data_IF_895417959714
#
_entry.id   IF_895417959714
#
_cell.length_a   1.000
_cell.length_b   1.000
_cell.length_c   1.000
_cell.angle_alpha   90.00
_cell.angle_beta   90.00
_cell.angle_gamma   90.00
#
_symmetry.space_group_name_H-M   'P 1'
#
loop_
_entity.id
_entity.type
_entity.pdbx_description
1 polymer ?
#
# COMPACT_ATOMS: atom_id res chain seq x y z
N UNK A 1 -15.17 -20.00 21.82
CA UNK A 1 -14.06 -19.47 22.71
C UNK A 1 -12.77 -19.79 21.92
N UNK A 2 -11.65 -18.75 21.60
CA UNK A 2 -10.39 -19.01 20.74
C UNK A 2 -9.44 -19.26 21.76
N UNK A 3 -8.88 -20.40 21.57
CA UNK A 3 -7.90 -21.79 21.84
C UNK A 3 -6.39 -20.34 22.19
N UNK A 4 -6.16 -21.02 23.46
CA UNK A 4 -4.57 -19.76 24.29
C UNK A 4 -3.54 -20.17 22.93
N UNK A 5 -3.40 -21.69 22.41
CA UNK A 5 -2.71 -21.77 21.33
C UNK A 5 -3.24 -20.80 19.92
N UNK A 6 -3.98 -20.37 19.23
CA UNK A 6 -4.21 -19.88 18.68
C UNK A 6 -4.33 -18.46 18.77
N UNK A 7 -4.63 -17.92 20.09
CA UNK A 7 -4.57 -17.02 20.40
C UNK A 7 -3.09 -16.06 20.18
N UNK A 8 -1.70 -16.70 21.04
CA UNK A 8 -0.49 -16.66 20.50
C UNK A 8 0.35 -17.17 19.08
N UNK A 9 -0.34 -18.22 18.36
CA UNK A 9 -0.63 -17.81 16.70
C UNK A 9 -1.07 -16.65 15.95
N UNK A 10 -1.96 -16.00 16.39
CA UNK A 10 -2.35 -14.50 15.87
C UNK A 10 -1.78 -13.54 16.30
N UNK A 11 -1.08 -13.24 17.25
CA UNK A 11 -0.41 -12.32 18.25
C UNK A 11 0.66 -12.35 17.11
N UNK A 12 1.53 -13.61 17.22
CA UNK A 12 2.84 -13.72 16.79
C UNK A 12 2.78 -13.07 15.06
N UNK A 13 1.47 -13.19 14.07
CA UNK A 13 1.62 -12.81 12.81
C UNK A 13 1.71 -10.72 13.10
N UNK A 14 2.18 -10.50 14.19
CA UNK A 14 2.56 -8.37 14.34
C UNK A 14 3.72 -8.69 13.88
N UNK A 15 4.54 -9.53 14.06
CA UNK A 15 5.87 -9.57 13.83
C UNK A 15 6.48 -9.74 12.40
N UNK A 16 6.95 -9.26 11.75
CA UNK A 16 7.55 -9.04 10.28
C UNK A 16 8.06 -10.60 9.92
N UNK A 17 8.58 -10.95 10.85
CA UNK A 17 9.63 -12.31 10.13
C UNK A 17 8.15 -13.36 10.24
N UNK A 18 7.34 -13.59 11.30
CA UNK A 18 6.27 -14.30 11.63
C UNK A 18 5.58 -14.52 10.19
N UNK A 19 5.09 -13.35 9.97
CA UNK A 19 4.58 -12.64 8.24
C UNK A 19 5.03 -13.74 7.22
N UNK A 20 6.28 -13.35 7.28
CA UNK A 20 7.45 -13.99 6.39
C UNK A 20 7.08 -15.61 6.37
N UNK A 21 7.34 -15.96 7.19
CA UNK A 21 7.67 -17.58 7.38
C UNK A 21 6.18 -18.12 6.89
N UNK A 22 5.10 -17.73 7.37
CA UNK A 22 3.56 -18.49 7.43
C UNK A 22 2.85 -17.97 6.43
N UNK A 23 3.65 -16.61 5.35
CA UNK A 23 2.89 -16.30 4.23
C UNK A 23 1.32 -15.64 4.78
N UNK A 24 1.00 -14.87 5.70
CA UNK A 24 0.16 -14.74 6.30
C UNK A 24 0.00 -13.73 7.18
N UNK A 25 -1.22 -12.10 6.86
CA UNK A 25 -0.81 -11.63 7.67
C UNK A 25 -2.40 -10.88 8.21
N UNK A 26 -2.81 -10.08 9.08
CA UNK A 26 -3.98 -9.67 9.99
C UNK A 26 -4.36 -8.97 9.29
N UNK A 27 -6.01 -8.80 9.04
CA UNK A 27 -6.58 -7.48 9.07
C UNK A 27 -7.82 -7.07 10.00
N UNK A 28 -8.09 -5.88 10.41
CA UNK A 28 -9.50 -6.12 11.64
C UNK A 28 -10.09 -4.68 11.42
N UNK A 29 -11.22 -4.78 11.53
CA UNK A 29 -12.39 -4.32 11.13
C UNK A 29 -13.54 -4.90 10.50
N UNK A 30 -15.10 -4.41 10.96
CA UNK A 30 -15.91 -5.03 9.90
C UNK A 30 -15.88 -4.65 8.65
N UNK A 31 -15.69 -3.60 8.25
CA UNK A 31 -16.10 -3.43 7.12
C UNK A 31 -14.82 -3.49 6.36
N UNK A 32 -13.49 -4.00 6.84
CA UNK A 32 -11.87 -4.61 6.14
C UNK A 32 -12.39 -5.87 5.76
N UNK A 33 -12.54 -6.74 6.85
CA UNK A 33 -13.23 -7.79 6.86
C UNK A 33 -14.36 -8.42 5.64
N UNK A 34 -15.36 -7.62 5.63
CA UNK A 34 -16.51 -7.60 4.73
C UNK A 34 -16.02 -7.77 3.78
N UNK A 35 -15.06 -6.72 3.18
CA UNK A 35 -14.58 -6.48 1.64
C UNK A 35 -13.44 -7.30 1.55
N UNK A 36 -12.74 -7.73 1.84
CA UNK A 36 -11.91 -9.23 1.82
C UNK A 36 -12.68 -10.15 1.61
N UNK A 37 -13.54 -10.91 2.18
CA UNK A 37 -14.57 -11.68 1.81
C UNK A 37 -15.38 -11.80 0.88
N UNK A 38 -16.02 -9.97 0.14
CA UNK A 38 -16.46 -10.06 -0.80
C UNK A 38 -15.79 -10.34 -2.10
N UNK A 39 -13.93 -9.87 -1.88
CA UNK A 39 -13.25 -9.78 -3.32
C UNK A 39 -12.69 -11.54 -3.13
N UNK A 40 -13.38 -12.22 -2.07
CA UNK A 40 -13.04 -13.60 -2.40
C UNK A 40 -11.32 -13.92 -2.09
N UNK A 41 -10.93 -13.07 -1.13
CA UNK A 41 -9.41 -13.05 -0.87
C UNK A 41 -9.34 -14.33 0.14
N UNK A 42 -8.31 -15.29 0.07
CA UNK A 42 -7.79 -16.48 1.02
C UNK A 42 -8.03 -16.57 2.69
N UNK A 43 -9.05 -16.47 3.20
CA UNK A 43 -9.12 -16.42 4.16
C UNK A 43 -8.90 -17.98 5.13
N UNK A 44 -7.38 -17.53 6.13
CA UNK A 44 -7.27 -18.70 6.60
C UNK A 44 -7.90 -19.06 8.18
N UNK A 45 -8.30 -17.73 8.66
CA UNK A 45 -9.01 -17.86 10.01
C UNK A 45 -9.67 -16.27 10.28
N UNK A 46 -11.14 -16.49 10.55
CA UNK A 46 -12.22 -15.56 10.54
C UNK A 46 -12.67 -15.57 12.39
N UNK A 47 -11.56 -14.88 13.04
CA UNK A 47 -12.07 -14.60 14.80
C UNK A 47 -13.18 -13.59 14.47
N UNK A 48 -14.24 -14.04 15.24
CA UNK A 48 -15.49 -12.52 14.96
C UNK A 48 -16.22 -12.81 16.30
N UNK A 49 -17.30 -11.91 16.51
CA UNK A 49 -18.31 -11.65 17.27
C UNK A 49 -19.39 -12.48 16.42
N UNK A 50 -20.12 -13.40 17.21
CA UNK A 50 -21.74 -13.62 16.90
C UNK A 50 -22.63 -13.51 16.18
N UNK A 51 -22.83 -12.12 16.39
CA UNK A 51 -23.40 -10.64 15.77
C UNK A 51 -23.26 -10.68 14.15
N UNK A 52 -21.88 -10.34 14.30
CA UNK A 52 -20.79 -9.99 12.92
C UNK A 52 -20.78 -11.30 12.04
N UNK A 53 -20.73 -12.46 12.84
CA UNK A 53 -21.11 -14.26 11.82
C UNK A 53 -22.31 -14.44 11.19
N UNK A 54 -23.18 -13.51 12.51
CA UNK A 54 -24.62 -14.18 11.76
C UNK A 54 -24.91 -12.80 10.52
N UNK A 55 -24.59 -11.82 10.73
CA UNK A 55 -24.54 -10.70 9.74
C UNK A 55 -24.12 -10.95 8.22
N UNK A 56 -22.92 -12.12 8.32
CA UNK A 56 -22.43 -12.81 6.89
C UNK A 56 -22.87 -13.38 6.10
N UNK A 57 -23.14 -12.73 4.91
CA UNK A 57 -24.08 -14.17 3.66
C UNK A 57 -23.32 -15.38 3.37
N UNK A 58 -24.05 -16.59 3.40
CA UNK A 58 -23.52 -17.90 4.17
C UNK A 58 -22.32 -18.37 2.93
N UNK A 59 -21.94 -17.69 1.40
CA UNK A 59 -20.89 -17.75 0.51
C UNK A 59 -20.27 -16.90 1.17
N UNK A 60 -19.91 -15.82 1.90
CA UNK A 60 -18.63 -15.24 2.42
C UNK A 60 -17.67 -16.12 3.59
N UNK A 61 -18.37 -16.95 4.06
CA UNK A 61 -18.11 -18.03 5.26
C UNK A 61 -17.58 -19.27 4.33
N UNK A 62 -17.89 -20.00 3.60
CA UNK A 62 -17.58 -20.95 2.39
C UNK A 62 -16.69 -20.81 2.39
N UNK A 63 -15.87 -20.07 1.93
CA UNK A 63 -14.38 -19.36 1.27
C UNK A 63 -13.58 -19.76 2.38
N UNK A 64 -13.69 -19.09 3.78
CA UNK A 64 -12.74 -19.17 5.16
C UNK A 64 -12.82 -20.59 5.52
N UNK A 65 -11.34 -21.07 5.98
CA UNK A 65 -11.06 -22.15 5.98
C UNK A 65 -11.03 -22.73 7.93
N UNK A 66 -11.09 -21.32 8.56
CA UNK A 66 -11.61 -22.03 10.36
C UNK A 66 -12.61 -20.50 10.53
N UNK A 67 -14.04 -20.67 10.71
CA UNK A 67 -14.46 -19.29 11.40
C UNK A 67 -14.96 -19.69 12.91
N UNK A 68 -14.25 -18.71 13.81
CA UNK A 68 -13.96 -19.07 15.68
C UNK A 68 -14.63 -17.85 16.31
N UNK A 69 -15.94 -18.51 16.72
CA UNK A 69 -16.78 -17.40 17.36
C UNK A 69 -15.78 -16.69 18.52
N UNK A 70 -15.68 -15.45 18.21
CA UNK A 70 -14.87 -15.04 19.54
C UNK A 70 -15.69 -13.84 20.64
N UNK A 71 -15.31 -13.79 21.65
CA UNK A 71 -15.67 -12.96 22.68
C UNK A 71 -15.38 -11.60 22.31
N UNK A 72 -15.73 -10.16 23.06
CA UNK A 72 -14.58 -8.71 23.23
C UNK A 72 -13.49 -9.26 23.42
N UNK A 73 -13.77 -10.17 24.41
CA UNK A 73 -12.04 -9.81 25.82
C UNK A 73 -11.40 -11.01 24.77
N UNK A 74 -11.83 -12.36 23.96
CA UNK A 74 -10.49 -12.79 23.24
C UNK A 74 -10.45 -11.60 22.14
N UNK A 75 -11.25 -11.02 21.15
CA UNK A 75 -10.65 -9.99 20.08
C UNK A 75 -9.91 -9.18 20.45
N UNK A 76 -9.94 -8.75 22.10
CA UNK A 76 -9.03 -7.93 23.02
C UNK A 76 -7.49 -8.47 22.79
N UNK A 77 -7.33 -9.21 22.88
CA UNK A 77 -6.26 -9.69 23.62
C UNK A 77 -5.53 -10.24 22.24
N UNK A 78 -5.73 -10.27 20.93
CA UNK A 78 -5.49 -11.07 19.74
C UNK A 78 -5.52 -9.40 19.12
N UNK A 79 -6.02 -8.43 19.18
CA UNK A 79 -6.00 -6.98 18.15
C UNK A 79 -4.76 -5.87 18.59
N UNK A 80 -4.31 -5.60 17.67
CA UNK A 80 -3.10 -4.73 17.73
C UNK A 80 -3.93 -3.58 18.09
N UNK A 81 -4.94 -3.26 17.96
CA UNK A 81 -5.50 -2.12 18.14
C UNK A 81 -6.45 -1.42 19.37
N UNK A 82 -6.37 -0.09 20.19
CA UNK A 82 -6.66 -0.13 21.55
C UNK A 82 -7.88 -0.32 21.81
N UNK A 83 -8.58 -0.43 20.85
CA UNK A 83 -10.56 -1.20 20.75
C UNK A 83 -10.70 -1.96 19.67
N UNK A 84 -10.53 -3.03 20.17
CA UNK A 84 -10.70 -4.26 19.13
C UNK A 84 -12.07 -3.71 18.43
N UNK A 85 -12.26 -4.11 17.03
CA UNK A 85 -13.50 -4.62 16.63
C UNK A 85 -14.32 -5.54 16.70
N UNK A 86 -14.95 -5.73 15.73
CA UNK A 86 -16.26 -7.13 16.26
C UNK A 86 -15.25 -8.23 15.44
N UNK A 87 -14.68 -8.15 14.51
CA UNK A 87 -14.07 -9.11 13.65
C UNK A 87 -12.68 -8.87 13.46
N UNK A 88 -11.52 -10.07 13.28
CA UNK A 88 -10.05 -9.84 12.56
C UNK A 88 -10.15 -11.26 11.49
N UNK A 89 -9.39 -11.03 10.74
CA UNK A 89 -9.00 -12.16 9.97
C UNK A 89 -7.52 -12.53 9.89
N UNK A 90 -7.65 -13.60 9.37
CA UNK A 90 -5.85 -14.09 9.23
C UNK A 90 -6.04 -14.36 7.39
N UNK A 91 -5.23 -13.75 6.70
CA UNK A 91 -5.03 -13.78 5.17
C UNK A 91 -3.86 -14.19 4.81
N UNK A 92 -3.83 -15.20 3.71
CA UNK A 92 -2.62 -15.72 2.94
C UNK A 92 -2.55 -14.30 2.38
N UNK A 93 -1.09 -14.22 1.58
CA UNK A 93 -0.21 -13.61 1.29
C UNK A 93 -0.49 -13.77 -0.19
N UNK A 94 -1.01 -13.16 -1.05
CA UNK A 94 -0.75 -13.13 -2.70
C UNK A 94 0.32 -13.99 -3.37
N UNK A 95 0.36 -14.95 -4.31
CA UNK A 95 2.09 -15.43 -4.76
C UNK A 95 1.61 -14.46 -5.95
N UNK A 96 1.91 -13.20 -6.10
CA UNK A 96 2.18 -12.02 -7.10
C UNK A 96 3.56 -12.11 -7.76
N UNK A 97 3.96 -12.14 -8.87
CA UNK A 97 5.02 -12.30 -9.75
C UNK A 97 5.33 -10.72 -10.26
N UNK A 98 6.39 -10.64 -10.29
CA UNK A 98 6.89 -8.86 -10.87
C UNK A 98 6.92 -9.27 -12.49
N UNK A 99 6.12 -8.35 -12.81
CA UNK A 99 6.28 -8.04 -14.62
C UNK A 99 6.70 -6.76 -14.82
N UNK A 100 7.79 -6.84 -15.22
CA UNK A 100 8.70 -5.61 -15.64
C UNK A 100 7.90 -4.75 -16.79
N UNK A 101 7.70 -5.25 -17.68
CA UNK A 101 6.86 -5.34 -19.28
C UNK A 101 5.70 -4.58 -19.04
N UNK A 102 4.73 -4.38 -17.86
CA UNK A 102 3.81 -3.56 -17.47
C UNK A 102 4.82 -2.00 -16.75
N UNK A 103 5.53 -1.80 -16.92
CA UNK A 103 6.31 -0.45 -16.73
C UNK A 103 6.16 0.67 -17.98
N UNK A 104 6.38 0.01 -19.29
CA UNK A 104 6.02 0.22 -20.76
C UNK A 104 4.41 0.47 -20.66
N UNK A 105 3.58 -0.53 -20.09
CA UNK A 105 2.29 -0.17 -20.78
C UNK A 105 1.45 1.00 -19.53
N UNK A 106 1.79 0.78 -18.65
CA UNK A 106 0.48 1.23 -17.48
C UNK A 106 1.83 2.28 -16.99
N UNK A 107 1.08 3.43 -16.17
CA UNK A 107 1.90 4.10 -14.62
C UNK A 107 2.49 3.42 -13.90
N UNK A 108 2.79 3.08 -13.63
CA UNK A 108 3.63 2.89 -12.11
C UNK A 108 4.43 3.51 -10.99
N UNK A 109 4.19 3.15 -9.68
CA UNK A 109 4.99 4.30 -8.53
C UNK A 109 6.48 3.22 -8.27
N UNK A 110 7.63 4.30 -7.91
CA UNK A 110 8.60 3.73 -7.21
C UNK A 110 8.36 4.05 -6.21
N UNK A 111 8.90 3.73 -4.63
CA UNK A 111 9.29 4.09 -3.45
C UNK A 111 10.45 3.76 -3.10
N UNK A 112 10.97 5.47 -2.68
CA UNK A 112 12.43 4.93 -2.02
C UNK A 112 12.46 5.64 -0.36
N UNK A 113 13.20 3.99 0.37
CA UNK A 113 13.26 4.45 1.59
C UNK A 113 11.76 4.95 2.36
N UNK A 114 10.21 4.88 2.20
CA UNK A 114 9.03 5.07 2.62
C UNK A 114 9.14 4.17 3.86
N UNK A 115 8.98 5.15 5.25
CA UNK A 115 9.16 3.79 6.32
C UNK A 115 8.14 4.50 6.94
N UNK A 116 7.63 5.53 6.67
CA UNK A 116 5.50 5.31 8.06
C UNK A 116 5.01 4.57 6.94
N UNK A 117 4.39 4.16 7.87
CA UNK A 117 3.62 3.04 8.04
C UNK A 117 1.74 3.46 7.15
N UNK A 118 1.73 4.88 7.79
CA UNK A 118 0.59 5.88 7.04
C UNK A 118 0.75 5.95 5.75
N UNK A 119 2.35 6.39 5.40
CA UNK A 119 2.56 6.87 4.36
C UNK A 119 1.91 5.84 3.15
N UNK A 120 2.65 4.79 3.69
CA UNK A 120 3.11 3.56 2.75
C UNK A 120 1.17 3.41 2.51
N UNK A 121 0.13 3.20 3.41
CA UNK A 121 -1.10 2.72 3.63
C UNK A 121 -2.11 4.58 2.22
N UNK A 122 -1.57 5.09 2.90
CA UNK A 122 -1.90 6.00 2.26
C UNK A 122 -1.84 6.34 0.70
N UNK A 123 -0.58 6.11 0.22
CA UNK A 123 0.63 6.04 -1.18
C UNK A 123 -1.21 4.67 -1.30
N UNK A 124 -0.65 3.60 -1.09
CA UNK A 124 -1.58 2.55 -1.61
C UNK A 124 -2.87 3.15 -2.15
N UNK A 125 -3.74 3.30 -0.80
CA UNK A 125 -5.06 3.69 -1.22
C UNK A 125 -5.46 4.77 -1.70
N UNK A 126 -4.24 6.09 -2.52
CA UNK A 126 -4.14 7.01 -3.71
C UNK A 126 -4.45 6.29 -4.99
N UNK A 127 -3.09 5.47 -4.80
CA UNK A 127 -2.85 4.39 -6.23
C UNK A 127 -3.61 3.83 -6.33
N UNK A 128 -4.63 3.10 -5.30
CA UNK A 128 -5.59 2.38 -6.64
C UNK A 128 -6.72 3.56 -6.49
N UNK A 129 -7.22 4.81 -6.23
CA UNK A 129 -8.14 5.60 -6.62
C UNK A 129 -7.62 6.27 -8.08
N UNK A 130 -6.58 6.34 -8.13
CA UNK A 130 -6.11 7.02 -9.16
C UNK A 130 -6.35 5.55 -10.45
N UNK A 131 -6.00 4.25 -10.07
CA UNK A 131 -5.64 3.15 -11.13
C UNK A 131 -4.38 2.71 -11.50
N UNK A 132 -3.67 3.08 -10.40
CA UNK A 132 -2.36 2.74 -10.84
C UNK A 132 -1.98 1.84 -9.75
N UNK A 133 -1.74 0.53 -10.40
CA UNK A 133 -1.92 -1.14 -10.05
C UNK A 133 -0.62 -1.69 -9.37
N UNK A 134 0.82 -1.13 -9.89
CA UNK A 134 1.78 -1.51 -9.60
C UNK A 134 2.79 -0.83 -8.59
N UNK A 135 3.36 -0.86 -7.37
CA UNK A 135 4.42 0.21 -6.36
C UNK A 135 5.47 -1.05 -6.54
N UNK A 136 6.37 -0.50 -6.56
CA UNK A 136 7.98 -0.81 -6.55
C UNK A 136 8.73 -0.04 -5.39
N UNK A 137 8.94 -1.12 -4.10
CA UNK A 137 9.41 -0.70 -3.09
C UNK A 137 10.55 -0.49 -3.03
N UNK A 138 11.79 -0.05 -2.29
CA UNK A 138 13.31 -0.28 -1.96
C UNK A 138 12.93 -1.60 -0.81
N UNK A 139 13.95 -2.21 -0.43
CA UNK A 139 13.67 -3.13 0.70
C UNK A 139 13.34 -2.45 1.78
N UNK A 140 14.31 -1.12 2.65
CA UNK A 140 14.34 -0.44 3.45
C UNK A 140 12.57 0.72 3.54
N UNK A 141 11.77 0.48 2.79
CA UNK A 141 10.30 0.75 3.22
C UNK A 141 9.52 -0.39 3.97
N UNK A 142 8.83 0.72 4.39
CA UNK A 142 7.99 -0.43 5.36
C UNK A 142 7.29 -1.15 5.06
N UNK A 143 6.88 -2.48 5.44
CA UNK A 143 6.21 -3.93 5.05
C UNK A 143 5.01 -3.46 4.83
N UNK A 144 4.42 -3.62 3.62
CA UNK A 144 2.87 -3.57 3.40
C UNK A 144 1.86 -4.54 3.96
N UNK A 145 2.54 -5.42 4.97
CA UNK A 145 1.25 -6.31 5.65
C UNK A 145 1.60 -5.89 6.91
N UNK A 146 2.71 -4.97 7.56
CA UNK A 146 2.52 -4.51 8.74
C UNK A 146 0.85 -4.10 9.00
N UNK A 147 0.35 -3.94 10.41
CA UNK A 147 -0.71 -4.23 10.35
C UNK A 147 -1.23 -2.57 10.69
N UNK A 148 -0.79 -1.74 10.75
CA UNK A 148 -0.32 -0.29 10.10
C UNK A 148 -0.80 0.60 8.88
N UNK A 149 0.19 -0.62 7.79
CA UNK A 149 -0.41 -0.12 6.70
C UNK A 149 -1.32 -0.66 5.84
N UNK A 150 -1.81 -1.96 6.66
CA UNK A 150 -3.26 -2.44 6.06
C UNK A 150 -4.45 -1.81 6.77
N UNK A 151 -4.39 -1.06 7.73
CA UNK A 151 -5.43 -0.26 8.64
C UNK A 151 -5.59 1.00 7.68
N UNK A 152 -4.16 1.78 7.32
CA UNK A 152 -4.22 3.42 6.75
C UNK A 152 -4.51 2.82 5.14
N UNK A 153 -4.17 1.85 4.58
CA UNK A 153 -4.76 1.88 3.24
C UNK A 153 -6.46 1.35 3.24
N UNK A 154 -7.06 1.02 3.86
CA UNK A 154 -8.40 0.95 4.25
C UNK A 154 -9.18 0.03 3.28
N UNK A 155 -8.00 -1.32 2.96
CA UNK A 155 -8.86 -2.35 2.55
C UNK A 155 -7.95 -1.77 0.92
N UNK A 156 -7.84 -0.90 0.75
CA UNK A 156 -7.15 -0.43 -0.87
C UNK A 156 -6.47 -1.54 -1.15
N UNK A 157 -5.16 -2.27 -0.76
CA UNK A 157 -3.86 -3.32 -0.76
C UNK A 157 -4.49 -4.24 -1.67
N UNK A 158 -5.65 -4.32 -1.86
CA UNK A 158 -6.21 -5.96 -2.45
C UNK A 158 -6.34 -5.38 -4.12
N UNK A 159 -6.04 -4.02 -3.95
CA UNK A 159 -6.31 -4.00 -5.65
C UNK A 159 -4.85 -3.10 -6.21
N UNK A 160 -3.97 -3.18 -5.53
CA UNK A 160 -2.59 -2.71 -5.67
C UNK A 160 -1.66 -3.60 -5.37
N UNK A 161 -0.57 -4.26 -6.22
CA UNK A 161 0.51 -5.16 -6.28
C UNK A 161 1.23 -4.08 -5.99
N UNK A 162 1.90 -5.05 -4.24
CA UNK A 162 3.54 -4.31 -4.10
C UNK A 162 4.08 -4.79 -3.70
N UNK A 163 5.79 -4.82 -4.92
CA UNK A 163 6.67 -5.41 -4.99
C UNK A 163 7.95 -4.93 -4.07
N UNK A 164 8.94 -5.72 -3.38
CA UNK A 164 9.89 -5.43 -3.13
C UNK A 164 10.98 -5.68 -3.67
N UNK A 165 11.80 -4.51 -4.03
CA UNK A 165 13.25 -4.91 -5.16
C UNK A 165 14.55 -4.14 -4.92
N UNK A 166 15.44 -3.97 -5.84
CA UNK A 166 16.86 -3.41 -5.90
C UNK A 166 16.24 -2.80 -6.54
N UNK A 167 15.79 -1.36 -6.08
CA UNK A 167 15.15 0.03 -7.08
C UNK A 167 16.35 0.35 -8.34
N UNK A 168 17.87 0.46 -7.89
CA UNK A 168 19.09 0.52 -9.22
C UNK A 168 18.65 -0.29 -10.28
N UNK A 169 18.63 -1.21 -9.66
CA UNK A 169 18.55 -1.92 -10.89
C UNK A 169 16.97 -2.15 -12.01
N UNK A 170 16.18 -1.97 -10.87
CA UNK A 170 14.75 -1.90 -11.65
C UNK A 170 14.94 -0.94 -12.70
N UNK A 171 15.68 0.74 -12.21
CA UNK A 171 15.20 2.16 -12.77
C UNK A 171 16.48 1.78 -13.70
N UNK A 172 17.81 1.50 -13.66
CA UNK A 172 18.71 1.14 -15.03
C UNK A 172 17.89 0.57 -15.82
N UNK A 173 17.80 -0.56 -15.91
CA UNK A 173 16.67 -1.41 -16.95
C UNK A 173 15.46 -0.50 -17.56
N UNK A 174 14.85 0.49 -17.06
CA UNK A 174 13.82 1.33 -17.02
C UNK A 174 14.51 1.90 -17.94
N UNK A 175 15.49 2.71 -17.70
CA UNK A 175 16.24 3.72 -18.07
C UNK A 175 16.89 3.32 -19.98
N UNK A 176 17.80 1.94 -19.74
CA UNK A 176 17.96 1.32 -20.55
C UNK A 176 16.94 1.12 -21.75
N UNK A 177 15.73 0.88 -21.39
CA UNK A 177 14.69 0.72 -22.15
C UNK A 177 13.66 1.53 -22.68
N UNK A 178 14.38 2.75 -22.58
CA UNK A 178 13.70 4.31 -22.50
C UNK A 178 12.65 4.52 -22.26
N UNK A 179 11.80 4.15 -20.96
CA UNK A 179 10.61 3.96 -20.40
C UNK A 179 10.66 5.67 -19.18
N UNK A 180 9.97 7.23 -19.76
CA UNK A 180 10.04 7.76 -18.63
C UNK A 180 9.88 7.91 -17.40
N UNK A 181 11.02 8.50 -16.20
CA UNK A 181 11.06 8.02 -15.09
C UNK A 181 10.90 9.30 -14.40
N UNK A 182 9.74 9.55 -14.31
CA UNK A 182 9.76 11.18 -13.34
C UNK A 182 9.94 11.04 -11.91
N UNK A 183 10.96 12.01 -11.55
CA UNK A 183 11.43 11.93 -10.13
C UNK A 183 10.72 13.45 -9.56
N UNK A 184 10.01 12.98 -8.38
CA UNK A 184 9.67 13.95 -7.59
C UNK A 184 10.50 14.58 -6.51
N UNK A 185 10.77 16.17 -7.16
CA UNK A 185 11.89 16.68 -6.37
C UNK A 185 11.34 17.80 -5.86
N UNK A 186 12.21 18.73 -5.42
CA UNK A 186 12.42 20.01 -5.00
C UNK A 186 12.51 21.52 -6.09
N UNK A 187 12.98 20.51 -6.85
CA UNK A 187 13.62 21.32 -7.80
C UNK A 187 13.31 21.18 -9.20
N UNK A 188 12.42 20.04 -9.36
CA UNK A 188 12.07 20.15 -10.73
C UNK A 188 10.71 20.84 -11.64
N UNK A 189 10.68 21.09 -12.57
CA UNK A 189 9.55 21.42 -13.44
C UNK A 189 8.40 21.84 -12.76
N UNK A 190 7.54 22.13 -12.51
CA UNK A 190 6.13 22.54 -12.33
C UNK A 190 5.06 20.83 -13.03
N UNK A 191 4.74 20.40 -12.03
CA UNK A 191 3.86 19.24 -12.82
C UNK A 191 2.75 19.73 -13.72
N UNK A 192 2.42 21.18 -13.54
CA UNK A 192 1.10 21.52 -13.88
C UNK A 192 1.26 22.24 -15.11
N UNK A 193 2.83 22.52 -15.88
CA UNK A 193 3.45 22.91 -17.33
C UNK A 193 3.96 21.75 -18.05
N UNK A 194 3.93 20.86 -17.31
CA UNK A 194 5.62 19.89 -17.69
C UNK A 194 4.03 18.75 -18.49
N UNK A 195 4.57 17.70 -19.79
CA UNK A 195 4.33 17.09 -20.46
C UNK A 195 4.04 15.88 -19.97
N UNK A 196 2.95 15.54 -18.95
CA UNK A 196 2.77 14.21 -18.45
C UNK A 196 2.11 12.73 -19.31
N UNK A 197 2.94 11.63 -19.22
CA UNK A 197 2.36 10.44 -19.74
C UNK A 197 1.58 9.62 -19.33
N UNK A 198 0.62 9.17 -19.48
CA UNK A 198 0.28 8.36 -19.22
C UNK A 198 0.43 6.73 -18.92
N UNK A 199 1.96 6.88 -18.88
CA UNK A 199 2.40 5.11 -18.48
C UNK A 199 4.22 6.00 -18.24
N UNK A 200 5.09 4.70 -17.76
CA UNK A 200 6.21 5.48 -17.38
C UNK A 200 5.84 5.23 -15.62
N UNK A 201 7.42 5.39 -14.98
CA UNK A 201 7.58 5.37 -13.35
C UNK A 201 7.62 6.69 -12.86
N UNK A 202 6.72 7.17 -11.79
CA UNK A 202 6.55 7.86 -10.76
C UNK A 202 7.42 7.57 -9.49
N UNK A 203 8.97 8.40 -9.41
CA UNK A 203 9.50 7.99 -8.22
C UNK A 203 9.72 8.72 -6.84
N UNK A 204 9.63 8.60 -5.99
CA UNK A 204 8.69 8.68 -4.43
C UNK A 204 10.36 9.09 -3.60
N UNK A 205 10.72 9.75 -2.76
CA UNK A 205 11.67 9.57 -1.94
C UNK A 205 10.94 9.36 -0.31
N UNK A 206 12.24 9.13 0.35
CA UNK A 206 12.09 9.56 1.68
C UNK A 206 11.69 10.94 2.14
N UNK A 207 10.42 10.72 3.43
CA UNK A 207 10.12 12.28 3.91
C UNK A 207 11.03 13.13 4.06
N UNK A 208 12.20 12.29 4.45
CA UNK A 208 13.34 13.84 4.99
C UNK A 208 14.69 13.90 4.41
N UNK A 209 14.95 12.45 3.39
CA UNK A 209 15.95 12.42 2.99
C UNK A 209 15.98 12.75 1.20
N UNK A 210 14.53 12.64 0.65
CA UNK A 210 14.49 12.73 -1.00
C UNK A 210 14.47 11.00 -1.20
N UNK A 211 15.30 11.33 -2.90
CA UNK A 211 15.56 10.30 -3.33
C UNK A 211 17.25 10.35 -3.46
N UNK A 212 17.35 8.81 -2.94
CA UNK A 212 18.93 8.34 -2.73
C UNK A 212 19.68 8.88 -4.04
N UNK A 213 20.99 9.32 -3.67
CA UNK A 213 21.90 10.24 -4.82
C UNK A 213 22.26 9.09 -6.35
N UNK A 214 22.11 7.60 -5.70
CA UNK A 214 22.28 6.49 -6.58
C UNK A 214 20.99 6.59 -7.51
N UNK A 215 19.71 7.03 -6.92
CA UNK A 215 19.07 6.77 -8.01
C UNK A 215 18.43 7.96 -9.07
N UNK A 216 19.25 9.16 -8.57
CA UNK A 216 18.69 10.54 -9.17
C UNK A 216 19.37 10.38 -10.84
N UNK A 217 20.25 9.28 -11.33
CA UNK A 217 21.09 9.24 -12.95
C UNK A 217 19.98 8.95 -13.40
N UNK A 218 19.27 7.97 -12.92
CA UNK A 218 17.87 7.26 -14.36
C UNK A 218 16.55 8.23 -14.47
N UNK A 219 16.40 9.40 -13.65
CA UNK A 219 15.23 10.50 -13.30
C UNK A 219 15.29 11.26 -15.01
N UNK A 220 14.81 10.78 -15.90
CA UNK A 220 14.66 11.51 -16.67
C UNK A 220 13.78 12.78 -17.15
N UNK A 221 12.83 12.93 -15.66
CA UNK A 221 12.15 13.60 -16.20
C UNK A 221 12.19 14.60 -14.51
N UNK A 222 12.58 15.87 -13.97
CA UNK A 222 12.21 16.26 -12.65
C UNK A 222 11.14 16.70 -12.87
N UNK A 223 9.99 16.78 -11.68
CA UNK A 223 8.99 16.93 -11.11
C UNK A 223 9.11 17.91 -10.22
N UNK A 224 8.52 18.85 -10.01
CA UNK A 224 7.78 19.21 -8.66
C UNK A 224 6.58 19.91 -8.34
N UNK A 225 5.65 20.00 -7.21
CA UNK A 225 4.23 20.49 -6.96
C UNK A 225 5.02 21.79 -6.35
N UNK A 226 4.65 22.68 -7.10
CA UNK A 226 5.16 24.48 -6.86
C UNK A 226 4.74 25.06 -5.53
N UNK A 227 5.72 25.16 -5.11
CA UNK A 227 4.78 25.95 -3.68
C UNK A 227 4.04 27.54 -4.02
N UNK A 228 3.08 27.75 -3.65
CA UNK A 228 2.71 29.18 -4.09
C UNK A 228 2.40 30.01 -2.96
N UNK A 229 2.84 29.57 -1.69
CA UNK A 229 2.95 30.76 -0.75
C UNK A 229 4.28 30.84 -0.54
N UNK A 230 4.48 32.17 -0.46
CA UNK A 230 6.11 32.93 0.26
C UNK A 230 6.16 33.07 1.28
N UNK A 231 4.83 32.96 2.18
CA UNK A 231 5.29 33.44 3.30
C UNK A 231 5.30 32.46 4.49
N UNK A 232 5.54 31.00 4.09
CA UNK A 232 5.70 30.13 4.97
C UNK A 232 6.99 29.81 5.31
N UNK A 233 7.86 30.33 6.04
CA UNK A 233 9.29 29.56 6.73
C UNK A 233 9.23 28.57 7.56
N UNK A 234 9.97 27.32 6.90
CA UNK A 234 9.70 26.38 7.54
C UNK A 234 9.00 24.95 6.82
N UNK A 235 8.26 25.36 6.03
CA UNK A 235 7.98 23.93 5.35
C UNK A 235 8.55 24.24 4.04
N UNK A 236 9.47 23.16 3.61
CA UNK A 236 10.39 22.89 2.79
C UNK A 236 9.49 22.16 1.43
N UNK A 237 8.57 21.00 2.33
CA UNK A 237 8.48 19.94 1.40
C UNK A 237 6.98 19.61 1.72
N UNK A 238 5.80 18.92 0.97
CA UNK A 238 4.68 18.09 1.46
C UNK A 238 5.02 16.54 1.95
N UNK A 239 4.24 16.45 2.83
CA UNK A 239 4.05 14.95 3.39
C UNK A 239 3.96 14.31 2.05
N UNK A 240 4.93 12.84 1.40
CA UNK A 240 5.11 12.18 1.20
C UNK A 240 3.78 11.68 0.23
N UNK A 241 2.69 10.74 1.03
CA UNK A 241 1.78 10.26 0.41
C UNK A 241 0.54 12.12 -0.13
N UNK A 242 1.16 13.28 0.59
CA UNK A 242 0.03 14.16 -0.02
C UNK A 242 0.25 14.33 -1.15
N UNK A 243 2.07 14.63 -1.37
CA UNK A 243 2.48 14.93 -2.67
C UNK A 243 2.23 13.52 -4.00
N UNK A 244 1.91 12.52 -3.22
CA UNK A 244 1.99 11.06 -4.04
C UNK A 244 0.28 11.33 -4.75
N UNK A 245 -0.76 12.39 -3.77
CA UNK A 245 -2.37 12.74 -3.93
C UNK A 245 -1.95 13.31 -5.10
N UNK A 246 -1.80 14.41 -4.73
CA UNK A 246 -1.41 15.38 -6.19
C UNK A 246 -1.06 15.18 -7.04
N UNK A 247 0.11 14.33 -7.27
CA UNK A 247 0.79 13.67 -8.36
C UNK A 247 0.12 12.99 -9.33
N UNK A 248 -0.62 12.06 -8.49
CA UNK A 248 -1.36 10.74 -9.18
C UNK A 248 -2.71 11.67 -10.02
N UNK A 249 -3.39 12.38 -9.10
CA UNK A 249 -4.55 13.52 -9.59
C UNK A 249 -3.68 14.00 -11.18
N UNK A 250 -2.66 14.52 -11.53
CA UNK A 250 -2.42 15.26 -12.39
C UNK A 250 -1.99 14.46 -13.56
N UNK A 251 -1.42 13.31 -13.38
CA UNK A 251 -0.66 12.11 -14.02
C UNK A 251 -1.94 11.50 -15.09
N UNK A 252 -3.25 11.25 -14.17
CA UNK A 252 -4.43 10.56 -14.76
C UNK A 252 -5.54 11.82 -14.90
N UNK A 253 -5.45 12.91 -14.77
CA UNK A 253 -6.40 13.96 -15.08
C UNK A 253 -7.18 13.86 -16.66
N UNK A 254 -6.34 13.31 -17.42
CA UNK A 254 -7.21 12.85 -18.60
C UNK A 254 -7.67 12.24 -18.82
N UNK A 255 -7.38 11.13 -18.21
CA UNK A 255 -8.47 9.78 -18.02
C UNK A 255 -9.86 10.44 -17.44
N UNK A 256 -10.10 11.25 -16.26
CA UNK A 256 -10.95 11.62 -15.26
C UNK A 256 -11.85 12.76 -16.45
N UNK A 257 -11.63 13.07 -17.56
CA UNK A 257 -12.17 13.55 -18.40
C UNK A 257 -13.03 12.86 -19.45
N UNK A 258 -12.91 11.58 -19.29
CA UNK A 258 -13.08 10.41 -20.15
C UNK A 258 -14.21 9.74 -19.64
N UNK A 259 -14.98 9.89 -18.24
CA UNK A 259 -15.51 8.76 -17.83
C UNK A 259 -16.30 10.09 -17.40
#
# INVERSE_FOLDING_TARGET
MVSKSKMNFIISLQKKKVREEERLYLIEGDKLVKEFLAAKMPVRILAARPEFLNSLPLVHKQGVREVIPASYDDLKKISSLKTPHNALAVIEMPDIKMDTDNLRKELSVVLDCVQDPGNLGTIIRAAAWFGIRNIYCSENCVDVYNPKVIQSSMGAVIHVNVFYTDLRKLLESAFSAKIRIYGALVNGDSIYSHKLDNTGIILLGNESKGISEELLPYITDKIMIPKISRATSGIDSLNVSMAASVIFSEFTRSKGRQL
#
